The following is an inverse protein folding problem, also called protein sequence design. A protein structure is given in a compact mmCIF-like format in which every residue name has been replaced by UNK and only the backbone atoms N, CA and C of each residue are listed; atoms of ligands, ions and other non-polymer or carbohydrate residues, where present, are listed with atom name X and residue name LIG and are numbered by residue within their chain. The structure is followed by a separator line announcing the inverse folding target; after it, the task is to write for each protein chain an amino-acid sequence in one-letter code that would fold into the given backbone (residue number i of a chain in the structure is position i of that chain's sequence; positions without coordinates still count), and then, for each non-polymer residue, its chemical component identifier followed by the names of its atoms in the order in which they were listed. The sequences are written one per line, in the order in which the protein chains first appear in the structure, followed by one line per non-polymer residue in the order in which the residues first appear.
data_IF_924859826243
#
_entry.id   IF_924859826243
#
_cell.length_a   1.000
_cell.length_b   1.000
_cell.length_c   1.000
_cell.angle_alpha   90.00
_cell.angle_beta   90.00
_cell.angle_gamma   90.00
#
_symmetry.space_group_name_H-M   'P 1'
#
loop_
_entity.id
_entity.type
_entity.pdbx_description
1 polymer ?
#
# COMPACT_ATOMS: atom_id res chain seq x y z
N UNK A 1 -26.30 -12.84 6.18
CA UNK A 1 -27.03 -13.86 6.37
C UNK A 1 -26.00 -14.37 5.48
N UNK A 2 -25.83 -16.03 5.81
CA UNK A 2 -25.19 -16.80 4.48
C UNK A 2 -25.86 -17.36 4.18
N UNK A 3 -25.54 -17.16 2.87
CA UNK A 3 -26.38 -18.02 1.64
C UNK A 3 -26.05 -19.33 1.46
N UNK A 4 -26.87 -20.05 0.90
CA UNK A 4 -27.21 -21.94 0.78
C UNK A 4 -25.40 -22.38 0.23
N UNK A 5 -24.98 -21.90 -0.29
CA UNK A 5 -23.04 -21.59 -0.77
C UNK A 5 -21.72 -21.08 0.30
N UNK A 6 -22.63 -20.96 1.82
CA UNK A 6 -21.61 -20.40 2.92
C UNK A 6 -21.37 -18.49 2.60
N UNK A 7 -21.27 -18.53 1.69
CA UNK A 7 -21.12 -16.79 1.15
C UNK A 7 -21.65 -16.03 1.87
N UNK A 8 -21.13 -14.82 2.38
CA UNK A 8 -21.87 -13.77 3.49
C UNK A 8 -20.53 -12.01 3.13
N UNK A 9 -22.20 -11.60 3.30
CA UNK A 9 -21.07 -9.90 3.14
C UNK A 9 -21.49 -8.81 4.65
N UNK A 10 -20.77 -7.77 4.75
CA UNK A 10 -21.04 -7.46 6.02
C UNK A 10 -20.63 -6.00 5.27
N UNK A 11 -21.45 -4.76 5.09
CA UNK A 11 -20.56 -3.39 4.86
C UNK A 11 -19.91 -2.82 6.14
N UNK A 12 -18.89 -2.36 5.86
CA UNK A 12 -17.76 -1.49 6.82
C UNK A 12 -18.15 0.05 6.23
N UNK A 13 -18.57 0.83 7.31
CA UNK A 13 -18.60 2.39 7.15
C UNK A 13 -16.99 2.60 6.82
N UNK A 14 -17.33 3.80 5.84
CA UNK A 14 -16.32 4.61 5.13
C UNK A 14 -15.54 5.39 6.14
N UNK A 15 -16.02 5.62 7.17
CA UNK A 15 -15.43 6.01 8.72
C UNK A 15 -14.06 5.47 9.18
N UNK A 16 -14.46 4.01 9.11
CA UNK A 16 -13.53 2.82 10.03
C UNK A 16 -12.78 2.79 8.44
N UNK A 17 -12.72 2.84 7.50
CA UNK A 17 -11.88 2.73 6.65
C UNK A 17 -10.97 3.30 6.53
N UNK A 18 -11.31 5.03 6.38
CA UNK A 18 -10.19 6.05 6.60
C UNK A 18 -9.85 6.59 7.96
N UNK A 19 -9.64 5.13 8.57
CA UNK A 19 -8.99 5.33 9.79
C UNK A 19 -7.96 4.56 10.03
N UNK A 20 -7.94 3.47 9.09
CA UNK A 20 -6.77 2.69 8.81
C UNK A 20 -5.80 3.23 8.76
N UNK A 21 -4.68 2.80 9.83
CA UNK A 21 -3.06 2.99 8.94
C UNK A 21 -2.90 2.53 7.93
N UNK A 22 -1.43 2.98 7.46
CA UNK A 22 -1.02 2.17 6.10
C UNK A 22 -0.27 0.96 6.80
N UNK A 23 -0.32 -0.19 6.16
CA UNK A 23 0.34 -1.86 6.22
C UNK A 23 -1.18 -3.09 6.56
N UNK A 24 -0.28 -4.05 7.26
CA UNK A 24 -1.15 -4.87 7.40
C UNK A 24 -2.68 -5.44 7.91
N UNK A 25 -3.64 -5.10 7.45
CA UNK A 25 -4.49 -5.33 8.57
C UNK A 25 -5.20 -6.21 8.10
N UNK A 26 -5.89 -7.56 9.57
CA UNK A 26 -6.00 -8.48 9.34
C UNK A 26 -7.66 -8.77 9.70
N UNK A 27 -8.36 -9.20 8.62
CA UNK A 27 -9.43 -9.69 9.01
C UNK A 27 -9.91 -11.06 9.36
N UNK A 28 -10.60 -10.70 10.62
CA UNK A 28 -11.31 -12.80 10.85
C UNK A 28 -12.47 -12.58 11.19
N UNK A 29 -13.07 -14.07 10.84
CA UNK A 29 -14.36 -14.37 10.43
C UNK A 29 -14.82 -15.31 11.70
N UNK A 30 -15.26 -15.27 12.14
CA UNK A 30 -15.55 -17.29 13.24
C UNK A 30 -17.15 -17.14 12.86
N UNK A 31 -17.20 -18.83 13.43
CA UNK A 31 -18.58 -19.16 12.90
C UNK A 31 -18.43 -20.11 14.02
N UNK A 32 -19.96 -20.52 14.75
CA UNK A 32 -20.43 -21.07 15.89
C UNK A 32 -21.44 -22.06 15.49
N UNK A 33 -21.18 -23.05 15.58
CA UNK A 33 -22.01 -24.64 15.25
C UNK A 33 -23.37 -24.47 16.38
N UNK A 34 -24.56 -24.91 15.99
CA UNK A 34 -25.89 -25.10 16.96
C UNK A 34 -24.89 -26.24 18.19
N UNK A 35 -24.17 -27.04 18.26
CA UNK A 35 -23.85 -27.63 19.82
C UNK A 35 -22.34 -26.57 20.17
N UNK A 36 -22.76 -25.44 19.83
CA UNK A 36 -21.23 -24.48 20.24
C UNK A 36 -19.85 -24.96 19.76
N UNK A 37 -19.46 -25.40 19.25
CA UNK A 37 -18.64 -25.33 18.20
C UNK A 37 -17.76 -24.02 17.53
N UNK A 38 -16.49 -23.60 17.76
CA UNK A 38 -16.40 -22.29 16.91
C UNK A 38 -15.16 -23.10 16.16
N UNK A 39 -15.40 -22.46 14.37
CA UNK A 39 -14.23 -22.03 13.68
C UNK A 39 -13.79 -20.73 13.38
N UNK A 40 -12.39 -20.52 13.08
CA UNK A 40 -11.95 -19.22 12.57
C UNK A 40 -11.67 -19.07 11.15
N UNK A 41 -11.61 -17.97 10.45
CA UNK A 41 -10.80 -17.66 8.84
C UNK A 41 -10.43 -16.64 9.35
N UNK A 42 -9.06 -16.11 8.73
CA UNK A 42 -8.23 -14.79 8.63
C UNK A 42 -8.05 -14.63 7.02
N UNK A 43 -7.99 -13.05 6.92
CA UNK A 43 -7.47 -12.57 5.30
C UNK A 43 -7.16 -10.98 5.91
N UNK A 44 -5.49 -11.11 5.08
CA UNK A 44 -4.41 -10.07 5.05
C UNK A 44 -5.12 -9.49 4.20
N UNK A 45 -5.17 -7.26 4.29
CA UNK A 45 -5.75 -6.48 3.48
C UNK A 45 -4.15 -5.72 3.77
N UNK A 46 -3.79 -5.08 2.69
CA UNK A 46 -2.58 -4.21 2.79
C UNK A 46 -3.62 -2.69 2.09
N UNK A 47 -3.16 -2.10 3.48
CA UNK A 47 -3.49 -1.04 3.41
C UNK A 47 -2.37 0.32 2.94
N UNK A 48 -2.43 0.92 1.80
CA UNK A 48 -1.04 1.79 1.35
C UNK A 48 -1.86 2.88 0.62
N UNK A 49 -1.92 4.02 1.65
CA UNK A 49 -1.98 5.53 1.41
C UNK A 49 -0.74 6.11 0.91
N UNK A 50 0.43 6.05 0.64
CA UNK A 50 1.69 6.55 -0.02
C UNK A 50 1.44 6.95 -1.13
N UNK A 51 1.23 8.49 -1.41
CA UNK A 51 1.58 9.25 -2.42
C UNK A 51 2.96 8.72 -3.17
N UNK A 52 2.91 8.81 -4.31
CA UNK A 52 3.83 8.28 -5.24
C UNK A 52 5.00 9.23 -5.54
N UNK A 53 6.32 9.17 -5.21
CA UNK A 53 7.34 10.24 -5.48
C UNK A 53 8.11 10.14 -6.29
N UNK A 54 9.13 11.09 -6.45
CA UNK A 54 10.11 11.17 -6.80
C UNK A 54 11.18 12.32 -6.42
N UNK A 55 12.52 11.99 -6.42
CA UNK A 55 13.59 12.77 -6.24
C UNK A 55 14.70 13.08 -6.80
N UNK A 56 15.24 14.45 -7.27
CA UNK A 56 16.43 14.39 -7.84
C UNK A 56 17.67 14.46 -7.02
N UNK A 57 18.63 13.51 -7.83
CA UNK A 57 19.95 13.49 -6.89
C UNK A 57 20.61 15.01 -7.45
N UNK A 58 21.63 15.80 -6.54
CA UNK A 58 22.32 16.94 -6.68
C UNK A 58 22.87 16.89 -8.37
N UNK A 59 22.89 17.57 -9.02
CA UNK A 59 23.36 17.91 -10.93
C UNK A 59 24.87 18.34 -10.18
N UNK A 60 25.80 17.71 -11.11
CA UNK A 60 27.54 18.31 -10.54
C UNK A 60 27.90 18.02 -9.36
N UNK A 61 27.57 17.36 -8.59
CA UNK A 61 27.52 16.81 -7.33
C UNK A 61 27.46 17.38 -6.15
N UNK A 62 27.36 19.03 -6.86
CA UNK A 62 27.31 20.20 -5.79
C UNK A 62 26.26 20.77 -6.28
N UNK A 63 25.17 20.32 -7.09
CA UNK A 63 24.01 21.29 -7.39
C UNK A 63 24.45 22.62 -7.84
N UNK A 64 25.36 22.98 -8.61
CA UNK A 64 25.60 23.93 -9.21
C UNK A 64 26.42 23.62 -10.49
N UNK A 65 26.20 24.21 -11.41
CA UNK A 65 26.65 23.97 -13.29
C UNK A 65 27.85 25.16 -12.91
N UNK A 66 29.16 24.84 -13.34
CA UNK A 66 29.97 25.83 -13.59
C UNK A 66 30.52 25.67 -14.85
N UNK A 67 31.56 26.15 -15.19
CA UNK A 67 32.13 26.76 -16.83
C UNK A 67 33.14 25.65 -17.43
N UNK A 68 33.10 24.51 -16.82
CA UNK A 68 33.68 23.39 -17.03
C UNK A 68 32.82 22.43 -17.34
N UNK A 69 32.24 22.12 -16.67
CA UNK A 69 30.85 21.09 -16.53
C UNK A 69 29.82 21.11 -18.04
N UNK A 70 29.69 22.60 -17.83
CA UNK A 70 28.68 23.19 -19.53
C UNK A 70 28.42 22.08 -20.55
N UNK A 71 29.92 22.07 -20.88
CA UNK A 71 30.45 21.40 -21.75
C UNK A 71 30.69 19.91 -22.21
N UNK A 72 30.45 19.24 -20.59
CA UNK A 72 30.36 17.56 -20.33
C UNK A 72 29.37 17.00 -20.59
N UNK A 73 28.75 15.88 -20.18
CA UNK A 73 27.64 14.81 -20.01
C UNK A 73 27.84 15.26 -18.48
N UNK A 74 26.50 15.39 -18.28
CA UNK A 74 26.30 15.10 -16.39
C UNK A 74 25.33 13.77 -16.48
N UNK A 75 26.12 13.57 -15.35
CA UNK A 75 24.20 12.43 -15.07
C UNK A 75 23.23 12.80 -14.13
N UNK A 76 22.03 12.78 -14.46
CA UNK A 76 21.04 12.75 -13.59
C UNK A 76 20.54 11.34 -13.25
N UNK A 77 20.29 11.75 -11.94
CA UNK A 77 19.88 10.49 -11.26
C UNK A 77 18.94 11.31 -10.09
N UNK A 78 18.55 10.16 -8.94
CA UNK A 78 17.26 10.40 -8.85
C UNK A 78 16.83 8.88 -7.76
N UNK A 79 15.57 9.17 -7.16
CA UNK A 79 14.92 7.96 -5.77
C UNK A 79 13.47 7.82 -6.59
N UNK A 80 12.99 7.15 -6.28
CA UNK A 80 10.81 7.13 -6.60
C UNK A 80 10.89 6.33 -5.09
N UNK A 81 9.55 6.45 -4.68
CA UNK A 81 8.79 6.07 -3.75
C UNK A 81 7.30 5.83 -3.75
N UNK A 82 6.88 4.66 -3.27
CA UNK A 82 5.20 4.67 -3.26
C UNK A 82 4.57 4.33 -4.70
N UNK A 83 5.60 3.90 -5.68
CA UNK A 83 4.96 3.55 -6.90
C UNK A 83 4.11 2.51 -6.81
N UNK A 84 2.58 2.93 -7.09
CA UNK A 84 1.58 1.49 -7.63
C UNK A 84 1.90 0.32 -7.95
N UNK A 85 1.79 -0.72 -7.01
CA UNK A 85 2.16 -1.96 -7.43
C UNK A 85 1.60 -2.43 -8.65
N UNK A 86 2.12 -3.30 -9.74
CA UNK A 86 2.11 -3.50 -10.99
C UNK A 86 1.06 -4.33 -10.42
N UNK A 87 -0.16 -4.44 -11.77
CA UNK A 87 -1.09 -5.09 -11.63
C UNK A 87 -1.01 -6.12 -12.34
N UNK A 88 -1.26 -7.31 -11.63
CA UNK A 88 -0.71 -8.76 -12.48
C UNK A 88 -1.57 -9.02 -13.76
#
# INVERSE_FOLDING_TARGET
MLDAAGNWSVGVPASVISGLSDGTVTVTASVTDAAGNTGTGTHNVTVDTGLPSVAFNAISGDNVLNAVEKGQDLSVSGTSANLAEAPW
#
